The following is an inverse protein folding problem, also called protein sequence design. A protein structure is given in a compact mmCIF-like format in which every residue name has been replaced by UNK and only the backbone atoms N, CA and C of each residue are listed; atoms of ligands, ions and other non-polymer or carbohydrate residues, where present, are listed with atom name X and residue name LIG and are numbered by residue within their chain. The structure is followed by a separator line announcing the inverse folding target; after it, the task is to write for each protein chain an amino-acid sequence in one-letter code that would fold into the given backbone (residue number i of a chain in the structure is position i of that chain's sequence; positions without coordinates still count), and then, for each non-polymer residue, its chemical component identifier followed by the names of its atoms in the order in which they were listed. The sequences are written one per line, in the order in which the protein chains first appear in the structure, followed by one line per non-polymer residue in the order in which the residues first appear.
data_IF_650249443747
#
_entry.id   IF_650249443747
#
_cell.length_a   1.000
_cell.length_b   1.000
_cell.length_c   1.000
_cell.angle_alpha   90.00
_cell.angle_beta   90.00
_cell.angle_gamma   90.00
#
_symmetry.space_group_name_H-M   'P 1'
#
loop_
_entity.id
_entity.type
_entity.pdbx_description
1 polymer ?
#
# COMPACT_ATOMS: atom_id res chain seq x y z
N UNK A 1 20.44 12.42 24.31
CA UNK A 1 18.34 12.83 24.70
C UNK A 1 18.36 13.32 23.11
N UNK A 2 17.18 12.48 22.61
CA UNK A 2 16.36 12.75 21.22
C UNK A 2 15.56 13.76 21.67
N UNK A 3 15.79 15.19 20.38
CA UNK A 3 14.40 16.24 21.06
C UNK A 3 13.05 15.86 20.57
N UNK A 4 12.01 16.73 21.37
CA UNK A 4 10.54 16.48 20.79
C UNK A 4 9.86 14.70 21.10
N UNK A 5 10.54 14.34 22.05
CA UNK A 5 10.08 12.94 22.83
C UNK A 5 9.64 12.98 24.31
N UNK A 6 8.38 12.66 24.55
CA UNK A 6 8.08 13.14 26.39
C UNK A 6 7.28 14.87 26.08
N UNK A 7 6.71 15.05 27.61
CA UNK A 7 6.59 16.05 27.71
C UNK A 7 4.95 16.84 27.44
N UNK A 8 4.43 16.09 27.03
CA UNK A 8 2.68 16.00 26.54
C UNK A 8 1.93 14.60 26.89
N UNK A 9 0.25 14.97 27.13
CA UNK A 9 -0.54 14.23 27.63
C UNK A 9 -0.96 13.17 26.41
N UNK A 10 -1.71 12.32 26.62
CA UNK A 10 -2.78 11.70 25.18
C UNK A 10 -3.89 12.99 25.32
N UNK A 11 -4.53 13.33 26.30
CA UNK A 11 -5.56 14.06 25.93
C UNK A 11 -5.65 15.53 25.54
N UNK A 12 -4.01 15.67 25.82
CA UNK A 12 -3.60 17.27 25.08
C UNK A 12 -3.64 17.38 23.70
N UNK A 13 -2.91 15.98 23.46
CA UNK A 13 -1.99 16.23 21.87
C UNK A 13 -3.86 15.72 20.80
N UNK A 14 -4.52 14.94 21.47
CA UNK A 14 -5.61 14.30 20.83
C UNK A 14 -6.98 15.64 21.39
N UNK A 15 -6.88 16.47 21.79
CA UNK A 15 -7.82 17.97 22.07
C UNK A 15 -6.76 19.02 21.16
N UNK A 16 -5.39 18.91 20.54
CA UNK A 16 -5.06 19.83 19.94
C UNK A 16 -4.70 19.44 18.28
N UNK A 17 -5.63 18.15 17.63
CA UNK A 17 -5.97 17.97 16.32
C UNK A 17 -6.67 18.77 15.65
N UNK A 18 -6.50 19.40 14.38
CA UNK A 18 -7.32 20.52 13.47
C UNK A 18 -7.53 18.92 12.52
N UNK A 19 -9.02 18.17 12.41
CA UNK A 19 -9.42 17.79 11.41
C UNK A 19 -8.89 18.61 9.79
N UNK A 20 -7.89 17.28 8.69
CA UNK A 20 -7.23 17.62 7.84
C UNK A 20 -8.17 16.72 6.42
N UNK A 21 -8.48 15.92 6.75
CA UNK A 21 -9.03 15.08 5.68
C UNK A 21 -10.04 15.29 4.17
N UNK A 22 -11.35 16.65 5.01
CA UNK A 22 -11.76 17.13 4.38
C UNK A 22 -11.01 18.19 3.37
N UNK A 23 -9.84 18.47 3.12
CA UNK A 23 -8.95 19.10 2.21
C UNK A 23 -8.81 18.43 1.38
N UNK A 24 -8.83 17.43 0.68
CA UNK A 24 -9.24 16.70 -0.40
C UNK A 24 -10.20 16.11 -0.32
N UNK A 25 -10.26 15.48 -2.08
CA UNK A 25 -11.60 15.18 -2.34
C UNK A 25 -11.56 13.50 -2.44
N UNK A 26 -12.72 12.63 -2.55
CA UNK A 26 -12.74 11.45 -3.13
C UNK A 26 -12.58 11.58 -4.69
N UNK A 27 -11.88 10.39 -5.08
CA UNK A 27 -12.14 10.11 -6.82
C UNK A 27 -13.43 10.28 -7.41
N UNK A 28 -13.87 11.28 -8.32
CA UNK A 28 -14.88 11.73 -8.80
C UNK A 28 -15.33 10.44 -10.21
N UNK A 29 -16.84 10.73 -10.56
CA UNK A 29 -16.85 9.26 -11.44
C UNK A 29 -16.32 9.47 -12.63
N UNK A 30 -15.93 10.78 -12.98
CA UNK A 30 -15.19 11.01 -14.66
C UNK A 30 -13.78 10.29 -14.53
N UNK A 31 -13.17 9.94 -13.36
CA UNK A 31 -12.13 8.74 -13.72
C UNK A 31 -12.28 7.44 -13.78
N UNK A 32 -13.41 6.66 -13.83
CA UNK A 32 -13.69 5.62 -14.30
C UNK A 32 -13.79 5.50 -15.93
N UNK A 33 -14.35 6.49 -16.82
CA UNK A 33 -13.90 6.28 -17.73
C UNK A 33 -12.03 6.16 -18.75
N UNK A 34 -11.69 7.10 -17.82
CA UNK A 34 -10.30 7.09 -18.04
C UNK A 34 -9.48 6.18 -17.62
N UNK A 35 -9.40 5.56 -16.39
CA UNK A 35 -8.99 3.85 -16.05
C UNK A 35 -9.51 2.84 -17.07
N UNK A 36 -10.84 2.80 -17.74
CA UNK A 36 -11.06 1.60 -18.43
C UNK A 36 -10.60 2.09 -19.79
N UNK A 37 -10.23 3.14 -20.24
CA UNK A 37 -9.60 3.48 -21.76
C UNK A 37 -8.20 3.29 -21.62
N UNK A 38 -7.51 3.19 -20.47
CA UNK A 38 -6.43 3.19 -20.56
C UNK A 38 -6.28 1.14 -20.24
N UNK A 39 -7.16 0.56 -19.27
CA UNK A 39 -7.41 -1.03 -19.77
C UNK A 39 -7.52 -1.64 -20.97
N UNK A 40 -8.39 -0.75 -22.15
CA UNK A 40 -8.52 -1.16 -23.29
C UNK A 40 -7.35 -0.74 -24.54
N UNK A 41 -6.49 -0.01 -23.76
CA UNK A 41 -5.23 -0.18 -24.51
C UNK A 41 -4.47 -1.28 -24.01
N UNK A 42 -3.96 -1.16 -23.13
CA UNK A 42 -3.43 -2.65 -22.28
C UNK A 42 -4.14 -3.74 -22.87
N UNK A 43 -4.99 -4.04 -22.70
CA UNK A 43 -5.32 -5.18 -23.16
C UNK A 43 -6.08 -5.21 -24.72
N UNK A 44 -5.39 -4.41 -25.68
CA UNK A 44 -5.34 -4.13 -27.12
C UNK A 44 -3.45 -4.89 -27.64
N UNK A 45 -3.15 -4.24 -26.35
CA UNK A 45 -1.61 -4.53 -26.89
C UNK A 45 -1.28 -5.96 -26.00
N UNK A 46 -2.00 -6.67 -25.36
CA UNK A 46 -1.65 -8.05 -25.02
C UNK A 46 -2.43 -8.84 -25.59
N UNK A 47 -3.29 -8.62 -26.63
CA UNK A 47 -4.38 -9.50 -27.65
C UNK A 47 -4.94 -9.85 -26.57
N UNK A 48 -6.08 -8.99 -25.58
CA UNK A 48 -7.01 -9.81 -24.60
C UNK A 48 -8.11 -9.52 -25.34
N UNK A 49 -8.96 -10.41 -25.40
CA UNK A 49 -10.26 -10.30 -25.69
C UNK A 49 -11.70 -9.47 -24.78
N UNK A 50 -11.43 -10.12 -23.39
CA UNK A 50 -12.05 -9.53 -22.45
C UNK A 50 -10.85 -9.87 -20.74
N UNK A 51 -11.36 -8.93 -20.65
CA UNK A 51 -11.03 -9.02 -18.83
C UNK A 51 -12.11 -9.33 -17.74
N UNK A 52 -11.83 -10.27 -17.05
CA UNK A 52 -12.75 -10.58 -15.89
C UNK A 52 -12.18 -9.96 -14.41
N UNK A 53 -12.77 -9.05 -13.89
CA UNK A 53 -12.77 -8.13 -12.52
C UNK A 53 -13.39 -8.71 -11.42
N UNK A 54 -12.43 -9.59 -10.90
CA UNK A 54 -13.18 -9.99 -9.44
C UNK A 54 -13.88 -8.96 -8.26
N UNK A 55 -14.54 -9.19 -7.10
CA UNK A 55 -15.10 -8.22 -6.08
C UNK A 55 -13.66 -8.02 -5.49
N UNK A 56 -13.43 -6.66 -5.09
CA UNK A 56 -12.36 -6.02 -4.53
C UNK A 56 -11.66 -4.98 -5.35
N UNK A 57 -9.96 -4.91 -4.91
CA UNK A 57 -9.62 -3.33 -5.72
C UNK A 57 -9.77 -3.45 -6.63
N UNK A 58 -9.59 -4.07 -8.08
CA UNK A 58 -9.47 -3.51 -9.31
C UNK A 58 -10.79 -3.43 -9.41
N UNK A 59 -11.98 -4.11 -9.25
CA UNK A 59 -13.31 -4.04 -9.52
C UNK A 59 -14.06 -2.38 -9.14
N UNK A 60 -13.49 -2.18 -7.68
CA UNK A 60 -14.11 -0.55 -7.29
C UNK A 60 -12.59 0.36 -8.31
N UNK A 61 -11.37 -0.29 -8.24
CA UNK A 61 -10.39 0.80 -9.37
C UNK A 61 -11.23 1.04 -10.70
N UNK A 62 -11.40 0.44 -10.89
CA UNK A 62 -12.33 0.54 -12.78
C UNK A 62 -13.44 0.92 -12.36
N UNK A 63 -14.20 0.94 -11.70
CA UNK A 63 -15.88 0.86 -11.63
C UNK A 63 -16.51 1.45 -10.49
N UNK A 64 -15.63 2.11 -9.50
CA UNK A 64 -16.35 2.45 -8.44
C UNK A 64 -17.14 1.24 -7.40
N UNK A 65 -17.18 0.86 -7.94
CA UNK A 65 -18.25 -0.70 -7.18
C UNK A 65 -17.46 -1.29 -6.01
N UNK A 66 -17.76 -1.05 -4.45
CA UNK A 66 -17.24 -1.61 -3.65
C UNK A 66 -17.79 -2.65 -3.19
N UNK A 67 -17.23 -4.26 -3.42
CA UNK A 67 -17.71 -4.99 -3.07
C UNK A 67 -16.42 -5.86 -2.85
N UNK A 68 -17.01 -6.66 -1.46
CA UNK A 68 -15.57 -7.71 -1.02
C UNK A 68 -16.01 -8.66 -1.18
N UNK A 69 -14.65 -9.57 -1.98
CA UNK A 69 -14.80 -11.03 -2.19
C UNK A 69 -15.42 -12.34 -0.99
N UNK A 70 -16.18 -13.10 -1.66
CA UNK A 70 -16.54 -14.37 -0.61
C UNK A 70 -16.62 -15.70 -1.52
N UNK A 71 -17.58 -16.50 -1.06
CA UNK A 71 -16.95 -17.63 -1.58
C UNK A 71 -18.59 -17.63 -3.28
N UNK A 72 -19.27 -16.82 -2.80
CA UNK A 72 -19.73 -16.09 -4.25
C UNK A 72 -19.21 -15.31 -5.31
N UNK A 73 -19.57 -16.24 -6.27
CA UNK A 73 -18.95 -15.44 -7.72
C UNK A 73 -19.58 -13.56 -7.69
N UNK A 74 -19.03 -12.86 -7.66
CA UNK A 74 -19.29 -11.21 -8.00
C UNK A 74 -17.86 -10.82 -8.48
N UNK A 75 -18.03 -10.28 -9.99
CA UNK A 75 -17.69 -9.15 -10.30
C UNK A 75 -18.13 -8.27 -11.85
N UNK A 76 -16.99 -8.26 -12.50
CA UNK A 76 -17.49 -7.89 -13.42
C UNK A 76 -16.72 -7.82 -15.47
N UNK A 77 -16.97 -8.28 -16.01
CA UNK A 77 -16.29 -8.22 -17.50
C UNK A 77 -16.28 -6.95 -18.12
N UNK A 78 -14.90 -6.35 -18.66
CA UNK A 78 -14.47 -5.72 -19.38
C UNK A 78 -14.57 -6.04 -20.85
N UNK A 79 -15.46 -5.42 -21.74
CA UNK A 79 -15.35 -5.77 -23.28
C UNK A 79 -14.69 -4.70 -24.07
N UNK A 80 -14.20 -5.32 -25.66
CA UNK A 80 -13.34 -4.26 -25.88
C UNK A 80 -14.17 -2.96 -26.42
N UNK A 81 -15.48 -2.41 -26.70
CA UNK A 81 -16.01 -2.08 -26.86
C UNK A 81 -15.94 -0.83 -25.41
N UNK A 82 -15.12 -1.30 -24.36
CA UNK A 82 -15.28 -0.41 -23.00
C UNK A 82 -17.03 -0.71 -22.39
N UNK A 83 -17.42 -1.37 -22.49
CA UNK A 83 -18.61 -1.81 -22.07
C UNK A 83 -18.34 -3.10 -20.61
N UNK A 84 -19.07 -2.50 -19.65
CA UNK A 84 -18.82 -3.28 -18.43
C UNK A 84 -20.18 -4.40 -18.01
N UNK A 85 -19.93 -5.42 -18.27
CA UNK A 85 -20.97 -6.79 -17.49
C UNK A 85 -20.95 -6.59 -16.31
N UNK A 86 -21.39 -6.47 -15.14
CA UNK A 86 -21.51 -7.40 -13.72
C UNK A 86 -22.13 -8.24 -13.48
N UNK A 87 -21.51 -9.54 -12.90
CA UNK A 87 -22.06 -10.64 -12.34
C UNK A 87 -22.02 -10.31 -11.32
N UNK A 88 -23.22 -11.09 -10.31
CA UNK A 88 -23.89 -11.26 -8.86
C UNK A 88 -24.87 -12.16 -8.44
N UNK A 89 -25.26 -12.48 -7.39
CA UNK A 89 -26.31 -13.46 -6.96
C UNK A 89 -27.03 -12.23 -7.21
N UNK A 90 -28.52 -13.61 -8.28
CA UNK A 90 -29.75 -12.29 -8.36
C UNK A 90 -30.38 -11.87 -7.06
N UNK A 91 -30.42 -12.42 -5.85
CA UNK A 91 -30.69 -11.65 -4.98
C UNK A 91 -30.33 -10.08 -4.45
N UNK A 92 -28.93 -9.98 -5.08
CA UNK A 92 -27.80 -9.00 -4.39
C UNK A 92 -27.87 -7.60 -5.17
N UNK A 93 -28.89 -8.11 -6.83
CA UNK A 93 -28.82 -7.21 -7.96
C UNK A 93 -29.21 -6.06 -7.43
N UNK A 94 -29.89 -6.07 -6.55
CA UNK A 94 -29.96 -4.09 -5.90
C UNK A 94 -29.35 -3.60 -5.03
N UNK A 95 -28.07 -4.74 -4.41
CA UNK A 95 -27.15 -4.05 -3.48
C UNK A 95 -26.16 -3.18 -4.72
N UNK A 96 -25.87 -4.42 -5.75
CA UNK A 96 -25.03 -3.95 -6.92
C UNK A 96 -25.22 -2.91 -7.36
N UNK A 97 -26.67 -2.50 -8.05
CA UNK A 97 -27.19 -1.18 -8.36
C UNK A 97 -26.68 -0.13 -7.66
N UNK A 98 -27.00 -0.33 -5.80
CA UNK A 98 -26.58 0.73 -5.00
C UNK A 98 -25.20 1.45 -4.86
N UNK A 99 -24.60 0.33 -5.33
CA UNK A 99 -23.01 0.31 -5.31
C UNK A 99 -22.21 0.98 -6.37
N UNK A 100 -23.06 0.99 -7.81
CA UNK A 100 -22.56 1.60 -9.21
C UNK A 100 -22.28 2.69 -9.51
N UNK A 101 -20.99 2.71 -9.33
CA UNK A 101 -20.69 4.05 -9.97
C UNK A 101 -20.39 4.39 -11.79
N UNK A 102 -19.89 3.22 -12.25
CA UNK A 102 -20.18 2.89 -13.80
C UNK A 102 -21.22 2.16 -13.96
N UNK A 103 -22.17 2.76 -14.88
CA UNK A 103 -23.06 1.97 -15.57
C UNK A 103 -22.67 0.64 -16.35
N UNK A 104 -23.61 -0.27 -16.25
CA UNK A 104 -23.22 -1.56 -17.19
C UNK A 104 -24.82 -2.43 -16.66
N UNK A 105 -24.89 -3.01 -17.82
CA UNK A 105 -25.97 -4.48 -17.61
C UNK A 105 -25.15 -5.57 -16.47
N UNK A 106 -26.32 -5.28 -15.35
CA UNK A 106 -25.91 -6.52 -14.14
C UNK A 106 -26.59 -8.20 -14.92
N UNK A 107 -26.20 -9.23 -14.49
CA UNK A 107 -26.30 -10.32 -15.03
C UNK A 107 -26.66 -11.17 -13.44
N UNK A 108 -27.82 -11.78 -13.44
CA UNK A 108 -27.92 -12.36 -12.40
C UNK A 108 -27.94 -13.44 -12.33
N UNK A 109 -27.45 -14.49 -10.82
CA UNK A 109 -27.30 -16.03 -11.24
C UNK A 109 -28.15 -16.47 -9.89
N UNK A 110 -29.03 -17.22 -9.84
CA UNK A 110 -30.10 -18.15 -8.95
C UNK A 110 -28.89 -18.77 -8.27
N UNK A 111 -29.15 -19.09 -6.63
CA UNK A 111 -28.20 -19.73 -6.22
C UNK A 111 -27.89 -21.26 -6.42
N UNK A 112 -28.65 -21.60 -7.14
CA UNK A 112 -27.90 -22.99 -8.08
C UNK A 112 -27.54 -23.09 -8.76
N UNK A 113 -27.54 -21.84 -9.96
CA UNK A 113 -27.07 -22.27 -11.35
C UNK A 113 -25.48 -21.93 -11.11
N UNK A 114 -24.77 -21.92 -12.34
CA UNK A 114 -23.61 -21.68 -12.41
C UNK A 114 -23.14 -20.30 -12.90
N UNK A 115 -22.14 -19.67 -11.60
CA UNK A 115 -22.08 -18.40 -12.05
C UNK A 115 -21.03 -18.34 -13.18
N UNK A 116 -19.86 -19.60 -13.40
CA UNK A 116 -18.88 -19.50 -14.46
C UNK A 116 -20.09 -20.42 -15.68
N UNK A 117 -20.79 -20.95 -15.90
CA UNK A 117 -21.51 -21.06 -17.24
C UNK A 117 -21.88 -19.84 -17.36
N UNK A 118 -22.41 -18.58 -16.76
CA UNK A 118 -22.95 -17.18 -17.06
C UNK A 118 -22.07 -16.54 -17.43
N UNK A 119 -20.80 -16.42 -17.04
CA UNK A 119 -19.52 -15.59 -17.63
C UNK A 119 -19.53 -15.78 -18.70
N UNK A 120 -19.49 -17.42 -19.21
CA UNK A 120 -19.30 -18.06 -20.53
C UNK A 120 -20.22 -17.41 -21.55
N UNK A 121 -21.57 -17.43 -20.87
CA UNK A 121 -22.73 -16.65 -21.79
C UNK A 121 -22.22 -15.44 -22.60
N UNK A 122 -21.86 -14.55 -21.30
CA UNK A 122 -21.81 -12.93 -21.75
C UNK A 122 -20.84 -12.95 -22.93
N UNK A 123 -19.80 -13.96 -22.91
CA UNK A 123 -18.71 -13.85 -23.90
C UNK A 123 -19.29 -14.26 -24.92
N UNK A 124 -20.12 -15.27 -25.52
CA UNK A 124 -20.88 -15.62 -26.39
C UNK A 124 -21.67 -14.61 -26.83
N UNK A 125 -22.22 -14.45 -26.06
CA UNK A 125 -23.61 -13.33 -26.62
C UNK A 125 -22.71 -12.36 -27.21
N UNK A 126 -21.53 -11.43 -27.00
CA UNK A 126 -21.06 -10.37 -27.14
C UNK A 126 -20.12 -10.51 -28.03
N UNK A 127 -20.49 -12.03 -28.90
CA UNK A 127 -19.18 -12.20 -30.15
C UNK A 127 -17.76 -12.93 -29.66
N UNK A 128 -17.62 -13.05 -28.48
CA UNK A 128 -16.30 -13.65 -27.74
C UNK A 128 -16.70 -14.99 -28.19
N UNK A 129 -16.08 -15.51 -29.08
CA UNK A 129 -16.10 -17.08 -28.68
C UNK A 129 -15.02 -17.56 -28.68
N UNK A 130 -13.74 -17.16 -29.03
CA UNK A 130 -12.21 -17.45 -28.26
C UNK A 130 -11.95 -16.78 -27.77
N UNK A 131 -10.74 -16.92 -27.97
CA UNK A 131 -9.04 -16.27 -27.61
C UNK A 131 -8.28 -15.59 -25.61
N UNK A 132 -8.06 -14.97 -25.88
CA UNK A 132 -7.57 -14.81 -24.45
C UNK A 132 -8.33 -14.16 -23.18
N UNK A 133 -8.70 -14.55 -22.22
CA UNK A 133 -9.34 -14.00 -21.44
C UNK A 133 -9.02 -13.49 -20.02
N UNK A 134 -8.62 -12.13 -19.86
CA UNK A 134 -7.75 -11.96 -18.89
C UNK A 134 -8.40 -12.13 -17.14
N UNK A 135 -8.19 -12.70 -16.34
CA UNK A 135 -8.94 -12.98 -15.03
C UNK A 135 -7.58 -11.97 -14.02
N UNK A 136 -8.72 -11.37 -13.21
CA UNK A 136 -8.00 -11.08 -12.27
C UNK A 136 -6.79 -11.68 -11.42
N UNK A 137 -5.86 -11.13 -11.27
CA UNK A 137 -4.78 -11.78 -9.84
C UNK A 137 -5.14 -12.24 -8.89
N UNK A 138 -6.35 -11.44 -8.18
CA UNK A 138 -6.87 -11.71 -6.78
C UNK A 138 -8.15 -12.91 -6.99
N UNK A 139 -8.40 -12.97 -8.17
CA UNK A 139 -9.16 -14.00 -8.42
C UNK A 139 -9.51 -15.77 -7.42
N UNK A 140 -10.11 -15.97 -6.44
CA UNK A 140 -9.95 -17.02 -5.77
C UNK A 140 -9.89 -18.36 -7.27
N UNK A 141 -8.92 -19.25 -6.88
CA UNK A 141 -8.62 -20.20 -7.75
C UNK A 141 -9.54 -21.11 -7.92
N UNK A 142 -10.98 -21.06 -7.44
CA UNK A 142 -11.99 -22.53 -7.65
C UNK A 142 -12.74 -21.35 -8.38
N UNK A 143 -12.90 -19.98 -8.51
CA UNK A 143 -13.33 -19.51 -9.80
C UNK A 143 -12.85 -19.69 -11.55
N UNK A 144 -11.26 -19.54 -11.24
CA UNK A 144 -10.40 -19.85 -12.51
C UNK A 144 -10.69 -21.29 -12.56
N UNK A 145 -10.78 -22.07 -11.75
CA UNK A 145 -11.19 -23.88 -11.76
C UNK A 145 -13.02 -23.95 -12.13
N UNK A 146 -13.62 -23.16 -11.85
CA UNK A 146 -14.89 -23.24 -12.46
C UNK A 146 -15.34 -23.19 -13.71
N UNK A 147 -14.51 -22.08 -14.25
CA UNK A 147 -14.72 -21.55 -15.23
C UNK A 147 -14.40 -22.43 -16.53
N UNK A 148 -12.87 -22.98 -16.33
CA UNK A 148 -12.32 -23.92 -16.92
C UNK A 148 -12.73 -25.28 -17.14
N UNK A 149 -13.79 -25.83 -16.10
CA UNK A 149 -14.65 -26.74 -16.49
C UNK A 149 -15.84 -26.54 -16.74
N UNK A 150 -16.24 -25.23 -17.34
CA UNK A 150 -17.64 -25.16 -18.27
C UNK A 150 -17.01 -24.83 -20.14
N UNK A 151 -15.63 -24.79 -19.88
CA UNK A 151 -15.52 -24.28 -21.38
C UNK A 151 -13.88 -24.80 -22.13
N UNK A 152 -13.71 -24.74 -23.10
CA UNK A 152 -12.71 -25.39 -23.74
C UNK A 152 -12.07 -24.04 -24.79
N UNK A 153 -12.41 -23.22 -25.35
CA UNK A 153 -12.40 -22.13 -26.56
C UNK A 153 -11.39 -20.89 -26.06
N UNK A 154 -11.58 -20.94 -24.41
CA UNK A 154 -11.04 -19.80 -24.45
C UNK A 154 -9.33 -19.93 -23.57
N UNK A 155 -8.27 -19.32 -23.47
CA UNK A 155 -7.14 -19.10 -22.65
C UNK A 155 -7.48 -18.51 -21.50
N UNK A 156 -7.18 -19.10 -20.52
CA UNK A 156 -7.35 -18.20 -19.68
C UNK A 156 -5.93 -17.28 -19.14
N UNK A 157 -5.64 -16.12 -18.95
CA UNK A 157 -4.80 -15.14 -18.64
C UNK A 157 -4.09 -14.41 -17.44
N UNK A 158 -3.59 -14.35 -16.77
CA UNK A 158 -3.37 -13.42 -15.68
C UNK A 158 -3.66 -12.08 -16.31
N UNK A 159 -4.46 -11.09 -15.48
CA UNK A 159 -4.39 -9.46 -16.10
C UNK A 159 -3.54 -8.43 -15.18
N UNK A 160 -2.56 -9.02 -14.80
CA UNK A 160 -1.46 -8.00 -14.05
C UNK A 160 -1.49 -7.14 -15.20
N UNK A 161 -0.83 -7.70 -16.50
CA UNK A 161 -0.32 -6.51 -17.84
C UNK A 161 -1.16 -5.31 -17.47
N UNK A 162 -2.51 -5.45 -17.04
CA UNK A 162 -3.35 -4.94 -17.61
C UNK A 162 -3.72 -3.88 -16.07
N UNK A 163 -4.12 -4.80 -15.16
CA UNK A 163 -4.78 -4.32 -13.77
C UNK A 163 -3.42 -3.53 -13.08
N UNK A 164 -2.41 -4.26 -12.79
CA UNK A 164 -1.30 -3.28 -12.19
C UNK A 164 -0.87 -2.36 -13.46
N UNK A 165 -0.49 -2.36 -14.50
CA UNK A 165 -0.57 -1.40 -15.40
C UNK A 165 -1.16 -0.18 -15.42
N UNK A 166 -2.44 -0.49 -15.19
CA UNK A 166 -3.17 1.07 -14.75
C UNK A 166 -2.82 1.04 -13.53
N UNK A 167 -3.17 0.82 -12.15
CA UNK A 167 -3.39 0.97 -10.94
C UNK A 167 -1.67 1.83 -10.58
N UNK A 168 -0.52 1.38 -10.93
CA UNK A 168 1.00 1.60 -10.98
C UNK A 168 0.94 2.97 -10.98
N UNK A 169 0.33 3.67 -11.97
CA UNK A 169 0.60 5.23 -12.51
C UNK A 169 -0.69 5.89 -11.69
N UNK A 170 -0.37 6.42 -10.84
CA UNK A 170 -1.37 7.25 -9.90
C UNK A 170 -1.58 8.28 -10.87
N UNK A 171 -2.76 8.68 -10.68
CA UNK A 171 -3.11 10.29 -11.55
C UNK A 171 -3.25 11.43 -10.16
N UNK A 172 -3.00 12.54 -10.64
CA UNK A 172 -2.90 13.77 -9.41
C UNK A 172 -3.76 14.19 -8.47
N UNK A 173 -4.63 13.57 -8.53
CA UNK A 173 -6.20 13.14 -8.07
C UNK A 173 -5.80 12.11 -6.61
N UNK A 174 -4.86 11.02 -7.56
CA UNK A 174 -4.74 9.71 -6.37
C UNK A 174 -3.70 10.01 -5.61
N UNK A 175 -2.65 10.77 -6.20
CA UNK A 175 -1.58 11.85 -5.54
C UNK A 175 -2.05 12.26 -4.36
N UNK A 176 -2.79 13.50 -4.57
CA UNK A 176 -3.32 14.57 -3.65
C UNK A 176 -3.78 14.04 -2.54
N UNK A 177 -4.66 12.87 -3.00
CA UNK A 177 -5.45 12.18 -1.73
C UNK A 177 -4.28 11.37 -0.35
N UNK A 178 -3.22 10.69 -1.63
CA UNK A 178 -2.16 10.07 -0.20
C UNK A 178 -1.31 10.81 -0.06
N UNK A 179 -1.16 12.09 -0.57
CA UNK A 179 -0.15 13.06 0.44
C UNK A 179 -1.01 13.98 1.69
N UNK A 180 -2.39 14.03 1.69
CA UNK A 180 -3.40 14.23 2.43
C UNK A 180 -3.16 13.09 3.74
N UNK A 181 -3.14 12.17 3.41
CA UNK A 181 -2.86 10.43 4.42
C UNK A 181 -2.10 10.47 5.05
N UNK A 182 -0.72 10.38 4.37
CA UNK A 182 0.63 10.55 4.73
C UNK A 182 1.09 11.68 5.54
N UNK A 183 0.46 13.62 5.29
CA UNK A 183 0.10 14.52 6.14
C UNK A 183 0.24 14.30 7.40
N UNK A 184 -1.26 13.70 6.84
CA UNK A 184 -1.89 13.62 8.70
C UNK A 184 -1.37 12.55 10.00
N UNK A 185 -0.69 11.15 9.21
CA UNK A 185 0.02 9.85 9.30
C UNK A 185 1.18 10.72 10.76
N UNK A 186 2.12 11.63 9.44
CA UNK A 186 3.42 12.23 9.81
C UNK A 186 2.85 12.89 11.47
N UNK A 187 1.64 14.07 11.24
CA UNK A 187 1.73 14.73 12.41
C UNK A 187 1.19 13.51 13.33
N UNK A 188 0.49 12.82 13.42
CA UNK A 188 0.54 11.61 14.40
C UNK A 188 2.06 11.40 15.04
N UNK A 189 2.40 10.92 14.06
CA UNK A 189 4.20 10.32 14.51
C UNK A 189 4.76 11.88 15.48
N UNK A 190 4.51 12.56 15.01
CA UNK A 190 5.12 13.82 15.85
C UNK A 190 4.19 14.04 17.53
N UNK A 191 2.92 13.43 16.83
CA UNK A 191 2.53 13.62 18.46
C UNK A 191 2.50 12.67 19.58
N UNK A 192 2.63 11.39 19.06
CA UNK A 192 3.18 10.56 19.51
C UNK A 192 4.53 10.44 20.05
N UNK A 193 5.43 10.53 19.44
CA UNK A 193 6.49 10.90 20.15
C UNK A 193 6.50 11.93 22.20
N UNK A 194 5.66 13.02 21.53
CA UNK A 194 5.62 13.66 22.93
C UNK A 194 4.48 13.03 23.84
N UNK A 195 3.87 12.10 23.51
CA UNK A 195 3.14 11.39 24.77
C UNK A 195 4.49 10.14 25.56
N UNK A 196 5.03 9.71 24.82
CA UNK A 196 6.21 8.80 25.07
C UNK A 196 6.42 9.10 26.51
N UNK A 197 6.42 8.31 27.60
CA UNK A 197 7.15 8.01 28.74
C UNK A 197 7.66 6.80 29.17
N UNK A 198 8.55 6.39 30.02
CA UNK A 198 8.87 5.04 30.48
C UNK A 198 7.30 4.63 31.25
N UNK A 199 7.14 3.26 31.09
CA UNK A 199 6.23 2.37 31.60
C UNK A 199 4.83 2.99 30.65
N UNK A 200 4.67 3.45 29.90
CA UNK A 200 3.64 3.40 28.54
C UNK A 200 3.70 2.17 27.50
N UNK A 201 2.74 1.56 27.84
CA UNK A 201 2.53 0.63 27.28
C UNK A 201 1.92 0.63 25.68
N UNK A 202 2.69 -0.64 24.67
CA UNK A 202 2.26 0.00 23.18
C UNK A 202 1.11 -0.25 23.02
N UNK A 203 0.38 -0.82 23.22
CA UNK A 203 -1.30 -0.88 23.94
C UNK A 203 -1.61 0.36 23.37
N UNK A 204 -1.35 0.98 24.68
CA UNK A 204 -1.58 2.62 25.33
C UNK A 204 -1.67 4.13 23.79
N UNK A 205 -0.16 3.46 22.93
CA UNK A 205 -0.09 4.08 22.06
C UNK A 205 -0.69 3.74 20.40
N UNK A 206 -1.25 2.39 20.51
CA UNK A 206 -1.82 1.97 19.49
C UNK A 206 -3.48 2.43 19.65
N UNK A 207 -3.71 2.64 20.33
CA UNK A 207 -5.57 3.50 20.98
C UNK A 207 -5.20 4.69 20.82
N UNK A 208 -4.21 5.51 21.25
CA UNK A 208 -4.08 6.30 20.75
C UNK A 208 -3.98 7.35 19.52
N UNK A 209 -2.82 6.41 18.14
CA UNK A 209 -2.74 6.69 17.35
C UNK A 209 -4.05 6.32 16.36
N UNK A 210 -4.91 5.13 16.76
CA UNK A 210 -6.49 5.04 16.04
C UNK A 210 -7.20 6.29 16.43
N UNK A 211 -6.97 6.97 17.47
CA UNK A 211 -8.49 7.43 18.07
C UNK A 211 -7.67 9.25 17.24
N UNK A 212 -6.18 9.25 17.24
CA UNK A 212 -5.89 10.35 16.66
C UNK A 212 -6.14 10.39 15.01
N UNK A 213 -6.12 9.64 14.07
CA UNK A 213 -6.72 9.57 12.75
C UNK A 213 -8.37 9.07 13.24
N UNK A 214 -8.89 8.93 13.61
CA UNK A 214 -10.23 9.30 13.68
C UNK A 214 -10.66 10.85 13.76
N UNK A 215 -10.06 10.97 14.64
CA UNK A 215 -10.08 12.58 14.59
C UNK A 215 -9.05 13.80 13.68
N UNK A 216 -8.63 13.27 13.04
CA UNK A 216 -7.94 13.82 11.59
C UNK A 216 -9.30 13.80 10.59
N UNK A 217 -9.99 12.59 10.61
CA UNK A 217 -10.98 12.75 9.43
C UNK A 217 -10.93 11.09 8.80
N UNK A 218 -10.33 10.42 9.30
CA UNK A 218 -10.25 8.74 8.47
C UNK A 218 -10.62 8.14 10.07
N UNK A 219 -12.18 7.84 9.41
CA UNK A 219 -13.35 7.33 10.40
C UNK A 219 -13.49 6.14 10.91
N UNK A 220 -12.58 5.23 9.89
CA UNK A 220 -12.37 3.84 10.49
C UNK A 220 -10.55 3.83 11.53
N UNK A 221 -9.91 4.85 11.54
CA UNK A 221 -9.29 4.77 12.32
C UNK A 221 -7.20 4.76 11.65
N UNK A 222 -7.15 3.80 12.33
CA UNK A 222 -6.08 3.80 11.92
C UNK A 222 -6.01 2.44 10.90
N UNK A 223 -5.34 2.24 9.53
CA UNK A 223 -5.49 0.90 8.58
C UNK A 223 -4.97 -0.32 9.71
N UNK A 224 -4.03 0.30 9.94
CA UNK A 224 -2.99 -0.92 10.59
C UNK A 224 -1.98 -0.07 11.65
N UNK A 225 -1.48 -0.62 12.82
CA UNK A 225 -0.43 0.08 13.97
C UNK A 225 0.36 -0.70 14.42
N UNK A 226 1.45 -0.84 14.10
CA UNK A 226 2.85 -1.70 15.31
C UNK A 226 3.44 -0.91 15.81
N UNK A 227 3.49 -0.60 17.20
CA UNK A 227 4.17 0.01 17.99
C UNK A 227 5.35 -1.61 18.90
N UNK A 228 6.63 -0.91 19.04
CA UNK A 228 7.28 -1.78 18.87
C UNK A 228 8.56 -1.13 19.86
N UNK A 229 8.75 -1.55 20.94
CA UNK A 229 10.18 -0.83 21.93
C UNK A 229 11.28 -2.08 22.42
N UNK A 230 12.67 -1.42 22.49
CA UNK A 230 13.87 -2.16 22.41
C UNK A 230 14.24 -3.36 21.87
N UNK A 231 13.97 -4.45 22.52
CA UNK A 231 14.58 -5.82 21.45
C UNK A 231 12.86 -6.20 20.33
N UNK A 232 12.30 -5.91 20.99
CA UNK A 232 10.94 -6.26 20.03
C UNK A 232 10.92 -5.45 18.60
N UNK A 233 11.78 -4.07 18.85
CA UNK A 233 12.21 -3.87 17.48
C UNK A 233 12.92 -4.31 16.13
N UNK A 234 13.23 -5.59 16.61
CA UNK A 234 14.30 -6.42 15.25
C UNK A 234 13.44 -7.61 15.03
N UNK A 235 11.78 -7.49 15.11
CA UNK A 235 10.97 -8.49 14.22
C UNK A 235 9.70 -7.23 13.38
N UNK A 236 10.20 -7.13 11.85
CA UNK A 236 9.77 -6.45 11.05
C UNK A 236 8.07 -6.66 11.14
N UNK A 237 7.75 -7.62 11.41
CA UNK A 237 6.06 -7.57 11.43
C UNK A 237 5.58 -7.98 13.21
N UNK A 238 6.12 -7.44 13.81
CA UNK A 238 5.97 -6.89 15.16
C UNK A 238 6.33 -8.79 16.13
N UNK A 239 5.48 -8.71 17.29
CA UNK A 239 5.94 -9.57 18.12
C UNK A 239 4.28 -9.86 19.03
N UNK A 240 3.84 -11.15 19.22
CA UNK A 240 3.00 -11.46 19.81
C UNK A 240 2.27 -10.54 21.44
N UNK A 241 3.32 -10.25 22.34
CA UNK A 241 3.48 -9.59 22.90
C UNK A 241 4.28 -7.99 23.31
N UNK A 242 4.51 -7.24 22.83
CA UNK A 242 5.04 -5.95 22.70
C UNK A 242 5.20 -6.04 24.58
N UNK A 243 6.36 -5.56 24.83
CA UNK A 243 6.97 -4.68 25.80
C UNK A 243 5.93 -3.04 26.33
N UNK A 244 6.57 -3.03 27.69
CA UNK A 244 6.38 -1.47 27.47
C UNK A 244 7.64 -0.99 27.92
N UNK A 245 7.29 0.65 27.20
CA UNK A 245 8.79 1.26 27.17
C UNK A 245 9.35 1.81 28.54
N UNK A 246 10.55 1.00 27.98
CA UNK A 246 12.26 1.71 29.50
C UNK A 246 13.18 2.79 28.58
N UNK A 247 13.51 2.89 29.47
CA UNK A 247 14.68 4.06 29.06
C UNK A 247 15.57 3.47 28.20
N UNK A 248 15.98 4.35 27.19
CA UNK A 248 16.93 4.05 26.67
C UNK A 248 16.43 3.08 25.09
N UNK A 249 15.40 2.05 25.69
CA UNK A 249 14.62 2.12 24.73
C UNK A 249 14.69 2.26 23.10
N UNK A 250 15.06 1.24 21.88
CA UNK A 250 14.49 1.95 20.39
C UNK A 250 13.20 1.77 20.48
N UNK A 251 12.04 2.45 19.75
CA UNK A 251 11.21 2.84 19.77
C UNK A 251 11.17 2.89 18.00
N UNK A 252 9.80 1.93 17.74
CA UNK A 252 10.15 1.82 16.60
C UNK A 252 7.94 1.60 16.50
N UNK A 253 7.70 2.37 15.57
CA UNK A 253 5.96 3.13 15.64
C UNK A 253 5.51 2.80 13.97
N UNK A 254 5.35 1.66 13.27
CA UNK A 254 5.01 1.92 11.86
C UNK A 254 3.25 1.58 11.67
N UNK A 255 2.81 2.51 11.27
CA UNK A 255 0.83 2.74 11.12
C UNK A 255 0.92 3.74 10.05
N UNK A 256 -0.41 3.29 9.71
CA UNK A 256 -0.81 4.61 8.34
C UNK A 256 -2.56 4.72 8.30
N UNK A 257 -3.16 5.37 7.40
CA UNK A 257 -4.68 5.11 7.56
C UNK A 257 -4.73 5.06 6.30
N UNK A 258 -6.76 4.92 6.08
CA UNK A 258 -6.94 5.04 4.75
C UNK A 258 -7.74 6.03 4.69
N UNK A 259 -7.35 6.96 3.87
CA UNK A 259 -8.37 8.53 3.09
C UNK A 259 -9.03 7.99 1.60
N UNK A 260 -9.99 8.13 1.45
CA UNK A 260 -11.00 7.83 0.17
C UNK A 260 -10.52 6.61 -0.35
N UNK A 261 -10.14 5.56 0.36
CA UNK A 261 -9.64 4.39 -0.14
C UNK A 261 -8.28 4.57 -0.89
N UNK A 262 -7.10 5.44 -0.70
CA UNK A 262 -5.77 5.34 -0.42
C UNK A 262 -5.25 5.47 1.02
N UNK A 263 -3.94 4.44 0.92
CA UNK A 263 -3.34 4.45 2.17
C UNK A 263 -1.98 5.17 2.49
N UNK A 264 -1.96 5.25 3.75
CA UNK A 264 -0.65 6.21 3.70
C UNK A 264 0.14 5.32 4.79
N UNK A 265 1.27 5.20 4.97
CA UNK A 265 2.08 4.08 5.38
C UNK A 265 3.53 4.76 6.07
N UNK A 266 3.45 4.82 7.22
CA UNK A 266 4.76 5.88 7.62
C UNK A 266 5.42 4.77 9.14
N UNK A 267 6.94 4.53 8.88
CA UNK A 267 7.29 4.12 9.88
C UNK A 267 8.53 5.04 10.19
N UNK A 268 8.87 5.30 11.98
CA UNK A 268 9.70 6.22 12.70
C UNK A 268 10.40 5.34 13.42
N UNK A 269 11.62 5.15 13.60
CA UNK A 269 12.43 4.62 14.82
C UNK A 269 13.26 5.88 15.35
N UNK A 270 13.05 5.87 16.73
CA UNK A 270 14.29 6.55 17.70
C UNK A 270 14.31 6.04 18.75
N UNK A 271 15.54 6.53 19.35
CA UNK A 271 15.51 6.30 21.05
C UNK A 271 14.64 6.97 22.32
N UNK A 272 14.25 7.03 23.28
CA UNK A 272 13.80 7.37 24.14
C UNK A 272 14.88 7.02 25.15
N UNK A 273 15.33 8.46 25.57
CA UNK A 273 17.23 8.53 26.27
C UNK A 273 18.28 8.47 26.17
N UNK A 274 19.53 7.63 26.84
CA UNK A 274 20.59 8.26 25.84
C UNK A 274 20.89 7.30 24.53
N UNK A 275 21.66 7.35 23.60
CA UNK A 275 21.88 6.87 22.78
C UNK A 275 23.44 6.41 22.63
N UNK A 276 23.04 5.28 22.35
CA UNK A 276 24.53 4.23 22.05
C UNK A 276 25.39 4.73 21.12
N UNK A 277 26.42 4.29 20.75
CA UNK A 277 27.15 4.24 19.32
C UNK A 277 26.47 3.27 18.65
N UNK A 278 26.24 1.81 18.59
CA UNK A 278 25.87 1.22 18.24
C UNK A 278 24.44 1.44 17.24
N UNK A 279 23.40 2.17 18.01
CA UNK A 279 22.18 2.21 17.73
C UNK A 279 22.55 3.75 16.77
N UNK A 280 23.26 4.51 16.89
CA UNK A 280 23.72 5.93 16.40
C UNK A 280 24.22 5.19 15.06
N UNK A 281 25.37 4.43 15.16
CA UNK A 281 25.86 3.65 13.46
C UNK A 281 24.75 3.26 12.51
N UNK A 282 23.87 1.83 13.17
CA UNK A 282 22.81 1.42 12.48
C UNK A 282 21.53 2.60 11.92
N UNK A 283 21.70 3.13 12.80
CA UNK A 283 20.10 4.19 12.56
C UNK A 283 20.89 5.04 11.40
N UNK A 284 22.01 5.95 11.45
CA UNK A 284 22.69 6.40 10.43
C UNK A 284 22.68 5.76 9.10
N UNK A 285 22.83 4.80 9.17
CA UNK A 285 23.27 3.82 8.03
C UNK A 285 21.72 3.11 7.17
N UNK A 286 20.39 3.20 7.88
CA UNK A 286 19.02 2.88 7.70
C UNK A 286 19.00 4.20 6.80
N UNK A 287 19.63 5.32 7.45
CA UNK A 287 19.43 6.72 6.87
C UNK A 287 19.49 6.50 5.47
N UNK A 288 21.03 6.46 5.60
CA UNK A 288 21.67 6.17 3.94
C UNK A 288 21.37 5.20 3.02
N UNK A 289 20.90 3.95 3.79
CA UNK A 289 20.19 3.26 2.71
C UNK A 289 18.97 3.66 2.05
N UNK A 290 18.11 4.39 2.97
CA UNK A 290 16.58 5.15 2.00
C UNK A 290 17.34 6.07 1.44
N UNK A 291 17.91 6.87 1.65
CA UNK A 291 18.89 8.34 0.44
C UNK A 291 19.25 6.87 -0.66
N UNK A 292 20.30 6.14 -0.57
CA UNK A 292 20.14 5.24 -1.39
C UNK A 292 19.46 5.04 -2.67
N UNK A 293 18.08 4.48 -1.77
CA UNK A 293 17.35 4.08 -2.89
C UNK A 293 16.42 5.24 -3.42
N UNK A 294 16.15 6.76 -2.83
CA UNK A 294 15.76 7.73 -3.54
C UNK A 294 16.43 8.23 -4.23
N UNK A 295 18.03 7.95 -4.66
CA UNK A 295 18.73 8.46 -5.43
C UNK A 295 18.84 7.59 -6.30
N UNK A 296 18.83 6.37 -6.59
CA UNK A 296 18.47 4.93 -7.55
C UNK A 296 17.25 5.18 -7.70
N UNK A 297 16.32 5.65 -7.29
CA UNK A 297 14.32 5.98 -8.29
C UNK A 297 14.49 6.97 -9.28
N UNK A 298 15.44 6.38 -10.59
CA UNK A 298 15.31 7.36 -11.98
C UNK A 298 14.75 6.46 -12.54
N UNK A 299 13.77 7.76 -13.23
CA UNK A 299 13.06 7.42 -14.51
C UNK A 299 13.66 6.28 -15.28
N UNK A 300 13.09 5.28 -15.99
CA UNK A 300 13.55 4.13 -17.05
C UNK A 300 14.65 3.45 -16.79
N UNK A 301 14.95 3.51 -15.42
CA UNK A 301 15.26 2.27 -14.27
C UNK A 301 14.59 1.21 -14.55
N UNK A 302 14.57 -0.20 -13.77
CA UNK A 302 14.18 -1.12 -13.32
C UNK A 302 14.22 -0.27 -12.12
N UNK A 303 12.73 -1.19 -10.96
CA UNK A 303 12.34 -1.05 -10.02
C UNK A 303 13.64 -1.64 -9.16
N UNK A 304 13.79 -2.49 -9.31
CA UNK A 304 14.69 -3.50 -8.45
C UNK A 304 15.73 -3.21 -8.66
N UNK A 305 16.93 -2.33 -9.47
CA UNK A 305 18.02 -1.12 -8.97
C UNK A 305 17.97 -0.54 -8.15
N UNK A 306 16.79 -0.53 -7.37
CA UNK A 306 16.84 0.67 -6.10
C UNK A 306 17.43 -0.56 -4.82
N UNK A 307 16.66 -1.59 -5.14
CA UNK A 307 16.89 -2.66 -3.74
C UNK A 307 18.34 -2.81 -4.05
N UNK A 308 19.11 -3.10 -5.42
CA UNK A 308 20.78 -3.50 -5.75
C UNK A 308 21.55 -2.09 -5.00
N UNK A 309 20.93 -0.68 -5.47
CA UNK A 309 21.64 0.11 -4.81
C UNK A 309 21.55 0.18 -3.32
N UNK A 310 20.54 0.05 -2.82
CA UNK A 310 20.38 -0.49 -1.05
C UNK A 310 21.22 -1.35 -0.63
N UNK A 311 21.44 -2.38 -0.86
CA UNK A 311 21.73 -3.68 -0.72
C UNK A 311 23.74 -3.43 -1.11
N UNK A 312 24.03 -2.92 -2.01
CA UNK A 312 25.77 -2.32 -2.31
C UNK A 312 25.66 -1.38 -1.28
N UNK A 313 24.97 -0.35 -0.89
CA UNK A 313 25.71 0.43 0.19
C UNK A 313 25.41 0.36 1.69
N UNK A 314 24.67 -0.82 1.99
CA UNK A 314 24.71 -1.77 3.08
C UNK A 314 25.98 -2.64 3.06
N UNK A 315 26.43 -3.30 2.09
CA UNK A 315 27.07 -4.32 2.11
C UNK A 315 29.04 -3.43 1.81
N UNK A 316 28.91 -2.23 1.82
CA UNK A 316 30.29 -1.35 1.54
C UNK A 316 30.33 -0.72 2.98
N UNK A 317 29.07 -0.66 4.09
CA UNK A 317 29.34 -0.13 5.39
C UNK A 317 29.96 -1.75 6.14
N UNK A 318 29.75 -2.86 5.55
CA UNK A 318 30.16 -4.16 6.37
C UNK A 318 28.87 -4.43 7.00
N UNK A 319 27.49 -4.81 6.36
CA UNK A 319 26.23 -5.44 7.23
C UNK A 319 26.04 -6.34 5.71
N UNK A 320 25.07 -7.11 5.78
CA UNK A 320 24.44 -8.19 4.99
C UNK A 320 25.69 -9.41 4.64
N UNK A 321 25.61 -9.73 3.50
CA UNK A 321 25.25 -9.11 2.08
C UNK A 321 23.82 -10.19 1.96
N UNK A 322 23.61 -9.58 0.87
CA UNK A 322 21.80 -10.36 0.75
C UNK A 322 21.21 -10.51 1.72
N UNK A 323 20.70 -10.87 2.40
CA UNK A 323 19.58 -10.52 3.15
C UNK A 323 20.09 -11.06 4.87
N UNK A 324 21.34 -11.08 4.75
CA UNK A 324 21.90 -11.51 5.99
C UNK A 324 21.95 -10.43 7.17
N UNK A 325 22.14 -11.43 8.54
CA UNK A 325 21.92 -10.10 9.36
C UNK A 325 23.36 -10.20 10.20
N UNK A 326 23.68 -8.85 10.36
CA UNK A 326 22.90 -7.41 10.63
C UNK A 326 22.87 -7.20 9.32
N UNK A 327 21.53 -6.71 9.13
CA UNK A 327 21.26 -6.30 7.83
C UNK A 327 19.95 -5.86 7.21
N UNK A 328 19.60 -5.94 5.85
CA UNK A 328 18.45 -6.09 5.26
C UNK A 328 17.83 -7.66 4.88
N UNK A 329 16.46 -7.61 5.75
CA UNK A 329 15.67 -9.05 5.79
C UNK A 329 15.07 -9.15 4.65
N UNK A 330 14.87 -8.20 4.02
CA UNK A 330 13.14 -8.35 3.06
C UNK A 330 13.70 -6.86 2.20
N UNK A 331 12.82 -6.80 1.15
CA UNK A 331 12.58 -6.08 0.08
C UNK A 331 13.16 -4.63 0.74
N UNK A 332 13.64 -3.60 -0.10
CA UNK A 332 13.86 -2.12 0.02
C UNK A 332 12.40 -1.38 -0.07
N UNK A 333 11.38 -2.11 -0.27
CA UNK A 333 10.24 -1.53 -0.63
C UNK A 333 8.96 -2.05 -0.81
N UNK A 334 7.74 -1.66 -0.88
CA UNK A 334 6.48 -1.78 -2.07
C UNK A 334 5.80 -0.91 -2.82
N UNK A 335 5.09 -0.92 -3.84
CA UNK A 335 4.42 0.16 -4.33
C UNK A 335 2.83 0.21 -3.39
N UNK A 336 1.73 1.14 -3.74
CA UNK A 336 1.31 1.81 -2.41
C UNK A 336 0.04 2.61 -3.54
N UNK A 337 -1.16 2.10 -3.21
CA UNK A 337 -2.32 3.19 -3.52
C UNK A 337 -3.46 2.81 -2.65
N UNK A 338 -4.22 1.79 -3.78
CA UNK A 338 -6.01 1.37 -2.81
C UNK A 338 -5.38 0.36 -2.01
N UNK A 339 -4.13 -0.55 -2.18
CA UNK A 339 -3.92 -1.53 -1.23
C UNK A 339 -2.53 -1.40 -0.64
N UNK A 340 -2.15 -1.75 0.45
CA UNK A 340 -0.88 -1.44 1.10
C UNK A 340 -0.07 -1.89 0.24
N UNK A 341 -0.16 -2.76 -0.27
CA UNK A 341 1.05 -3.72 -0.49
C UNK A 341 0.49 -3.71 -2.05
N UNK A 342 0.70 -3.10 -3.23
CA UNK A 342 0.56 -3.30 -4.69
C UNK A 342 1.65 -3.15 -5.23
N UNK A 343 1.71 -3.52 -6.78
CA UNK A 343 2.88 -3.30 -8.10
C UNK A 343 3.15 -1.87 -7.60
N UNK A 344 4.56 -1.69 -7.81
CA UNK A 344 5.78 -2.54 -8.71
C UNK A 344 6.11 -2.92 -7.15
N UNK A 345 7.42 -3.95 -6.80
CA UNK A 345 8.03 -3.96 -6.14
C UNK A 345 9.24 -3.90 -6.15
N UNK A 346 9.69 -2.84 -4.97
CA UNK A 346 11.34 -2.85 -5.12
C UNK A 346 12.26 -3.37 -4.70
N UNK A 347 12.40 -5.20 -5.14
CA UNK A 347 13.31 -6.08 -4.76
C UNK A 347 14.28 -6.77 -5.94
N UNK A 348 15.19 -6.62 -6.05
CA UNK A 348 16.32 -7.11 -6.68
C UNK A 348 15.73 -7.76 -8.24
N UNK A 349 15.11 -8.51 -8.35
CA UNK A 349 14.27 -9.26 -9.46
C UNK A 349 13.37 -8.77 -10.44
N UNK A 350 12.76 -7.67 -9.54
CA UNK A 350 11.83 -6.61 -10.28
C UNK A 350 12.50 -5.64 -11.58
N UNK A 351 11.76 -6.43 -12.97
CA UNK A 351 12.10 -5.48 -14.15
C UNK A 351 11.11 -4.41 -14.53
N UNK A 352 9.94 -4.02 -13.93
CA UNK A 352 9.31 -3.40 -14.00
C UNK A 352 10.08 -1.94 -14.24
N UNK A 353 9.93 -1.14 -15.16
CA UNK A 353 10.83 0.41 -15.71
C UNK A 353 9.74 1.40 -14.81
N UNK A 354 10.35 2.42 -14.16
CA UNK A 354 10.23 3.03 -13.49
C UNK A 354 9.71 4.40 -14.22
N UNK A 355 8.28 4.82 -14.29
CA UNK A 355 7.45 5.77 -14.74
C UNK A 355 6.85 6.51 -13.91
N UNK A 356 6.60 7.96 -14.42
CA UNK A 356 6.18 8.49 -13.86
C UNK A 356 4.43 8.27 -13.37
N UNK A 357 4.14 8.54 -12.11
CA UNK A 357 2.54 8.41 -11.52
C UNK A 357 2.93 7.06 -10.67
N UNK A 358 4.10 6.69 -10.58
CA UNK A 358 4.77 5.08 -9.44
C UNK A 358 4.90 5.62 -8.32
N UNK A 359 3.91 5.24 -7.47
CA UNK A 359 4.15 5.30 -5.85
C UNK A 359 5.11 4.32 -5.12
N UNK A 360 5.02 4.52 -3.92
CA UNK A 360 6.13 3.08 -3.41
C UNK A 360 6.97 3.75 -1.84
N UNK A 361 6.47 2.33 -1.33
CA UNK A 361 7.50 2.45 0.06
C UNK A 361 8.78 3.12 -0.12
N UNK A 362 10.10 3.21 0.74
CA UNK A 362 10.92 3.32 0.64
C UNK A 362 11.62 3.08 2.25
N UNK A 363 11.99 1.61 2.97
CA UNK A 363 11.96 1.28 4.08
C UNK A 363 13.12 0.18 4.12
N UNK A 364 14.32 -0.09 4.09
CA UNK A 364 15.44 -0.72 3.94
C UNK A 364 15.74 -1.05 5.44
N UNK A 365 15.03 -1.38 6.05
CA UNK A 365 15.40 -1.72 7.60
C UNK A 365 16.14 -3.02 7.96
N UNK A 366 17.06 -2.41 8.48
CA UNK A 366 18.15 -2.83 9.28
C UNK A 366 17.89 -3.57 10.81
N UNK A 367 18.26 -4.96 10.66
CA UNK A 367 18.10 -5.57 12.01
C UNK A 367 19.24 -6.11 12.34
N UNK A 368 19.24 -5.77 13.54
CA UNK A 368 20.36 -6.33 14.46
C UNK A 368 19.82 -7.69 15.15
N UNK A 369 20.41 -8.79 14.96
CA UNK A 369 19.84 -9.88 16.03
C UNK A 369 19.68 -9.86 17.29
N UNK A 370 18.57 -10.05 18.49
CA UNK A 370 18.95 -10.03 19.47
C UNK A 370 19.48 -9.02 20.47
N UNK A 371 19.26 -7.50 19.46
CA UNK A 371 19.24 -6.14 20.11
C UNK A 371 18.31 -5.34 19.89
N UNK A 372 18.09 -4.68 18.36
CA UNK A 372 17.23 -4.20 18.01
C UNK A 372 16.88 -4.04 16.75
N UNK A 373 15.57 -3.26 15.98
CA UNK A 373 15.66 -2.78 14.36
C UNK A 373 15.93 -1.34 14.20
N UNK A 374 16.02 -1.00 13.27
CA UNK A 374 16.18 0.22 12.64
C UNK A 374 15.13 0.14 11.25
N UNK A 375 13.95 1.07 11.12
CA UNK A 375 12.92 1.18 10.03
C UNK A 375 12.62 2.46 9.65
N UNK A 376 13.15 2.75 8.67
CA UNK A 376 12.89 4.40 8.62
C UNK A 376 12.02 3.83 7.15
N UNK A 377 10.54 4.89 7.19
CA UNK A 377 9.83 4.48 6.18
C UNK A 377 9.05 5.41 5.81
N UNK A 378 9.34 5.67 4.41
CA UNK A 378 8.65 7.16 3.87
C UNK A 378 8.44 6.81 2.48
N UNK A 379 7.90 7.48 1.75
CA UNK A 379 6.96 7.01 0.58
C UNK A 379 7.49 7.82 -0.64
N UNK A 380 7.83 7.73 -1.83
CA UNK A 380 8.40 8.45 -2.67
C UNK A 380 7.31 8.16 -4.14
N UNK A 381 6.79 9.38 -4.46
CA UNK A 381 6.12 9.51 -6.01
C UNK A 381 6.82 9.73 -7.59
N UNK A 382 7.01 9.29 -8.69
CA UNK A 382 7.46 9.69 -9.65
C UNK A 382 6.60 10.71 -10.33
N UNK A 383 7.28 11.35 -10.45
CA UNK A 383 7.21 12.63 -11.63
C UNK A 383 8.06 12.81 -12.96
N UNK A 384 7.53 13.79 -13.72
CA UNK A 384 8.19 13.74 -15.08
C UNK A 384 9.60 14.25 -14.74
N UNK A 385 10.30 15.19 -13.60
CA UNK A 385 11.66 15.38 -12.88
C UNK A 385 12.28 14.35 -12.01
N UNK A 386 11.82 13.19 -11.87
CA UNK A 386 12.11 11.97 -11.09
C UNK A 386 11.29 11.95 -9.91
N UNK A 387 12.18 11.00 -8.61
CA UNK A 387 11.59 11.35 -7.44
C UNK A 387 11.23 12.44 -6.55
N UNK A 388 10.25 12.23 -5.76
CA UNK A 388 9.39 13.39 -4.92
C UNK A 388 8.89 12.52 -3.74
N UNK A 389 9.80 13.11 -2.47
CA UNK A 389 9.37 12.36 -1.22
C UNK A 389 7.57 12.63 -0.85
N UNK A 390 6.65 11.81 -0.35
CA UNK A 390 5.22 12.19 0.20
C UNK A 390 5.51 13.13 1.47
N UNK A 391 6.95 12.19 1.79
CA UNK A 391 7.38 12.72 3.58
C UNK A 391 8.56 12.96 3.98
N UNK A 392 9.20 14.69 4.26
CA UNK A 392 10.53 14.37 4.61
C UNK A 392 10.92 13.59 5.53
N UNK A 393 11.92 13.02 5.09
CA UNK A 393 12.88 11.47 5.93
C UNK A 393 12.96 12.42 7.25
N UNK A 394 13.57 11.09 8.07
CA UNK A 394 13.77 11.61 9.25
C UNK A 394 15.04 12.32 9.54
N UNK A 395 15.13 13.11 9.94
CA UNK A 395 16.47 14.14 9.98
C UNK A 395 17.54 13.47 10.94
N UNK A 396 17.39 13.13 11.84
CA UNK A 396 18.61 12.80 12.69
C UNK A 396 18.32 11.82 14.04
N UNK A 397 18.97 10.59 14.01
CA UNK A 397 18.27 10.13 15.57
C UNK A 397 18.15 11.00 16.78
N UNK A 398 19.07 11.99 16.71
CA UNK A 398 18.79 13.38 17.82
C UNK A 398 17.60 14.06 17.71
N UNK A 399 16.96 14.35 16.54
CA UNK A 399 15.89 15.10 16.17
C UNK A 399 15.38 14.31 15.16
N UNK A 400 14.61 13.31 15.10
CA UNK A 400 13.69 12.69 13.90
C UNK A 400 12.73 13.49 13.32
N UNK A 401 12.40 14.63 14.03
CA UNK A 401 11.31 15.33 13.13
C UNK A 401 11.58 17.11 12.81
N UNK A 402 13.25 17.45 13.26
CA UNK A 402 13.66 18.75 12.65
C UNK A 402 12.84 19.48 13.17
N UNK A 403 13.39 19.58 14.52
CA UNK A 403 12.85 20.84 15.31
C UNK A 403 13.86 21.60 15.58
N UNK A 404 14.82 21.54 15.32
CA UNK A 404 15.91 22.27 15.51
C UNK A 404 16.30 23.48 13.83
N UNK A 405 15.77 22.80 12.62
CA UNK A 405 15.84 23.22 11.58
C UNK A 405 14.92 24.91 11.54
#
# INVERSE_FOLDING_TARGET
MTLGLGGSTIEAELAAIQPKAHTVQPIQSDAYPKRIKRALELMATQNISAMYLNAGTNLYYFTGTKWSASERMVGALLLPDGTIHYIAPHFEEGTILDFMEFEGPIHGWEEHESPFELLISILKENGISNGKIAMDEVTPFFIIDGVLNCQSDYTLVNAKPITAGCRMIKSDEEIAIMQVAMDITMEIHKAVARILKPGIAAQTVVDFINEAHKRYGAPAGSYFCIVLFGVDTSFPHGVKKPKDLEENDVVLIDTGCMLHNYISDITRTYVYGDITDEQRRIWNLEREAQFSAFNAAQLGQACGSIDVAVRKTLEENGLGPDYNLPGLPHRTGHGIGLDIHEWPYLVKTDKTILKPGMCFSNEPMLVVPNAFGIRLEDHIYMTEQGPKWFTEPAYSIEDPFGLSK
#
